data_IF_913700900180
#
_entry.id   IF_913700900180
#
_cell.length_a   1.000
_cell.length_b   1.000
_cell.length_c   1.000
_cell.angle_alpha   90.00
_cell.angle_beta   90.00
_cell.angle_gamma   90.00
#
_symmetry.space_group_name_H-M   'P 1'
#
loop_
_entity.id
_entity.type
_entity.pdbx_description
1 polymer ?
#
# COMPACT_ATOMS: atom_id res chain seq x y z
N UNK A 1 0.51 13.99 -20.34
CA UNK A 1 -0.36 14.30 -19.86
C UNK A 1 -1.20 13.21 -19.06
N UNK A 2 -0.49 12.78 -17.76
CA UNK A 2 -1.42 11.51 -17.01
C UNK A 2 -2.03 11.86 -16.14
N UNK A 3 -3.68 11.24 -16.14
CA UNK A 3 -4.27 11.10 -14.71
C UNK A 3 -3.60 10.74 -13.77
N UNK A 4 -3.02 10.91 -12.35
CA UNK A 4 -2.93 9.90 -11.72
C UNK A 4 -3.92 10.11 -10.66
N UNK A 5 -4.91 8.65 -10.62
CA UNK A 5 -5.71 8.62 -9.66
C UNK A 5 -5.34 7.80 -8.86
N UNK A 6 -5.33 8.24 -7.87
CA UNK A 6 -5.11 7.72 -6.29
C UNK A 6 -6.37 7.74 -5.22
N UNK A 7 -6.22 6.45 -4.64
CA UNK A 7 -5.44 6.02 -3.60
C UNK A 7 -6.15 5.29 -2.68
N UNK A 8 -5.97 4.15 -2.51
CA UNK A 8 -6.24 3.21 -1.40
C UNK A 8 -5.47 3.21 -0.51
N UNK A 9 -4.82 4.01 0.67
CA UNK A 9 -3.88 3.65 1.43
C UNK A 9 -4.74 2.09 2.26
N UNK A 10 -4.36 0.94 2.10
CA UNK A 10 -3.88 0.30 3.01
C UNK A 10 -3.26 0.29 3.27
N UNK A 11 -2.41 1.10 4.48
CA UNK A 11 -1.45 0.57 5.35
C UNK A 11 -2.24 0.37 6.55
N UNK A 12 -2.22 -0.27 7.84
CA UNK A 12 -2.99 -0.43 8.69
C UNK A 12 -2.34 0.64 9.89
N UNK A 13 -1.39 1.26 9.39
CA UNK A 13 -1.17 2.28 9.77
C UNK A 13 -0.30 3.52 9.11
N UNK A 14 -0.56 4.01 7.63
CA UNK A 14 -0.69 5.27 7.01
C UNK A 14 -1.35 5.36 6.69
N UNK A 15 -2.54 6.37 7.08
CA UNK A 15 -3.78 6.93 6.81
C UNK A 15 -3.82 7.62 5.79
N UNK A 16 -5.13 7.53 5.08
CA UNK A 16 -5.27 8.06 3.61
C UNK A 16 -4.90 9.62 3.72
N UNK A 17 -4.90 10.54 4.65
CA UNK A 17 -5.18 12.00 4.97
C UNK A 17 -3.54 12.07 4.70
N UNK A 18 -2.33 11.72 5.17
CA UNK A 18 -0.96 11.41 5.03
C UNK A 18 -0.99 11.48 3.68
N UNK A 19 -0.86 10.13 3.39
CA UNK A 19 -0.71 10.04 1.76
C UNK A 19 -1.39 10.97 0.46
N UNK A 20 -2.47 11.34 0.93
CA UNK A 20 -3.25 12.19 -0.19
C UNK A 20 -2.54 13.61 -0.20
N UNK A 21 -1.68 14.41 1.33
CA UNK A 21 -1.16 15.44 1.82
C UNK A 21 0.34 14.93 1.21
N UNK A 22 1.13 14.25 1.15
CA UNK A 22 2.33 14.13 0.96
C UNK A 22 2.26 14.05 -1.31
N UNK A 23 1.57 13.43 -1.41
CA UNK A 23 1.60 13.61 -3.01
C UNK A 23 1.18 14.71 -3.33
N UNK A 24 -0.02 16.09 -2.71
CA UNK A 24 -0.43 16.92 -3.26
C UNK A 24 1.09 17.82 -3.24
N UNK A 25 1.54 17.64 -2.37
CA UNK A 25 3.23 18.55 -2.09
C UNK A 25 3.70 17.50 -2.74
N UNK A 26 4.10 16.93 -3.40
CA UNK A 26 4.75 16.20 -4.70
C UNK A 26 4.45 17.02 -5.86
N UNK A 27 3.09 17.43 -6.39
CA UNK A 27 2.45 18.59 -7.58
C UNK A 27 3.70 19.64 -7.43
N UNK A 28 4.48 19.93 -6.93
CA UNK A 28 5.07 21.48 -6.52
C UNK A 28 7.13 21.31 -7.03
N UNK A 29 6.98 19.98 -6.97
CA UNK A 29 8.28 19.50 -7.22
C UNK A 29 8.35 18.51 -8.42
N UNK A 30 7.30 17.77 -8.76
CA UNK A 30 7.69 16.86 -9.78
C UNK A 30 7.66 17.69 -11.49
N UNK A 31 8.55 17.36 -12.01
CA UNK A 31 8.65 17.66 -13.50
C UNK A 31 7.85 17.28 -14.25
N UNK A 32 6.78 16.79 -13.93
CA UNK A 32 5.70 16.28 -14.88
C UNK A 32 4.07 16.51 -14.34
N UNK A 33 3.41 17.27 -14.87
CA UNK A 33 1.99 17.21 -14.30
C UNK A 33 1.05 16.64 -14.11
N UNK A 34 0.46 16.48 -13.15
CA UNK A 34 -0.53 15.31 -12.64
C UNK A 34 -1.81 15.35 -12.16
N UNK A 35 -3.01 14.89 -11.94
CA UNK A 35 -4.25 15.36 -10.89
C UNK A 35 -3.76 14.18 -9.92
N UNK A 36 -4.70 14.47 -9.34
CA UNK A 36 -4.92 13.37 -7.94
C UNK A 36 -6.42 13.22 -7.68
N UNK A 37 -7.04 12.12 -7.51
CA UNK A 37 -8.00 11.89 -6.77
C UNK A 37 -8.06 10.90 -6.11
N UNK A 38 -8.90 11.26 -4.65
CA UNK A 38 -8.80 10.47 -3.79
C UNK A 38 -10.29 9.44 -3.38
N UNK A 39 -9.66 8.29 -3.70
CA UNK A 39 -10.58 7.02 -3.03
C UNK A 39 -10.80 6.70 -2.10
N UNK A 40 -11.73 6.47 -1.51
CA UNK A 40 -11.79 5.55 -0.09
C UNK A 40 -12.88 4.52 -0.29
N UNK A 41 -12.67 2.91 -0.05
CA UNK A 41 -13.71 2.11 0.37
C UNK A 41 -14.02 1.81 1.21
N UNK A 42 -15.37 2.14 1.39
CA UNK A 42 -16.37 1.69 2.93
C UNK A 42 -16.37 0.25 3.22
N UNK A 43 -16.05 -0.68 3.73
CA UNK A 43 -15.91 -2.05 4.21
C UNK A 43 -17.57 -2.10 4.39
N UNK A 44 -18.03 -1.37 5.22
CA UNK A 44 -19.64 -1.76 5.39
C UNK A 44 -19.54 -2.25 7.17
N UNK A 45 -18.86 -1.54 7.63
CA UNK A 45 -18.35 -2.01 9.30
C UNK A 45 -19.11 -0.34 9.95
N UNK A 46 -19.83 -0.64 10.81
CA UNK A 46 -20.17 0.26 11.74
C UNK A 46 -19.27 1.21 12.33
N UNK A 47 -19.30 2.63 12.33
CA UNK A 47 -18.58 4.06 13.13
C UNK A 47 -17.42 4.12 12.57
N UNK A 48 -17.32 3.92 11.07
CA UNK A 48 -16.26 4.51 10.49
C UNK A 48 -16.49 6.26 10.01
N UNK A 49 -15.89 7.24 10.05
CA UNK A 49 -15.86 8.60 9.90
C UNK A 49 -14.75 8.75 8.91
N UNK A 50 -15.38 9.30 7.97
CA UNK A 50 -14.94 9.80 6.54
C UNK A 50 -14.71 11.05 6.33
N UNK A 51 -15.85 11.92 7.47
CA UNK A 51 -15.53 13.41 6.96
C UNK A 51 -14.41 14.25 7.38
N UNK A 52 -13.13 13.92 8.24
CA UNK A 52 -12.29 14.21 8.49
C UNK A 52 -11.40 14.42 6.81
N UNK A 53 -11.77 13.42 6.27
CA UNK A 53 -10.73 13.12 5.07
C UNK A 53 -11.05 13.75 3.71
N UNK A 54 -12.51 13.55 3.94
CA UNK A 54 -13.10 14.57 3.41
C UNK A 54 -12.96 15.72 3.15
N UNK A 55 -12.91 17.02 4.17
CA UNK A 55 -12.60 17.88 4.40
C UNK A 55 -11.38 18.40 4.24
N UNK A 56 -10.33 17.33 4.70
CA UNK A 56 -8.55 17.32 4.38
C UNK A 56 -8.61 17.63 2.03
N UNK A 57 -9.29 17.08 1.68
CA UNK A 57 -9.23 16.80 0.18
C UNK A 57 -9.55 17.79 -0.67
N UNK A 58 -11.06 18.43 0.32
CA UNK A 58 -11.60 19.54 -0.30
C UNK A 58 -10.77 20.89 -0.08
N UNK A 59 -9.65 21.05 0.94
CA UNK A 59 -9.09 22.07 1.55
C UNK A 59 -7.99 22.37 0.72
N UNK A 60 -7.79 20.64 0.57
CA UNK A 60 -6.56 20.89 -1.06
C UNK A 60 -6.95 20.54 -2.76
N UNK A 61 -8.17 21.28 -2.52
CA UNK A 61 -8.86 21.05 -4.21
C UNK A 61 -8.77 19.38 -4.41
N UNK A 62 -8.80 18.71 -4.31
CA UNK A 62 -8.27 17.19 -4.76
C UNK A 62 -10.10 16.67 -4.61
N UNK A 63 -10.83 16.09 -5.80
CA UNK A 63 -11.74 15.23 -5.58
C UNK A 63 -11.71 13.75 -4.95
N UNK A 64 -12.98 13.72 -3.55
CA UNK A 64 -13.02 12.69 -2.88
C UNK A 64 -13.94 11.55 -3.67
N UNK A 65 -13.60 10.51 -3.46
CA UNK A 65 -15.06 9.35 -3.62
C UNK A 65 -15.18 8.33 -2.53
N UNK A 66 -15.67 8.39 -1.89
CA UNK A 66 -16.54 7.17 -1.08
C UNK A 66 -17.08 6.19 -1.31
N UNK A 67 -16.25 4.89 -1.73
CA UNK A 67 -17.37 3.65 -2.49
C UNK A 67 -17.97 2.96 -1.19
N UNK A 68 -19.08 2.96 -1.12
CA UNK A 68 -19.91 1.96 -0.39
C UNK A 68 -19.81 0.35 -0.74
N UNK A 69 -19.42 -0.39 0.27
CA UNK A 69 -19.39 -1.98 -0.16
C UNK A 69 -19.72 -2.65 0.92
N UNK A 70 -20.53 -3.96 0.75
CA UNK A 70 -20.43 -4.86 1.91
C UNK A 70 -19.75 -6.09 2.11
N UNK A 71 -18.51 -5.60 1.92
CA UNK A 71 -17.54 -6.49 2.34
C UNK A 71 -17.20 -6.81 3.40
N UNK A 72 -17.25 -6.27 4.77
CA UNK A 72 -17.50 -6.63 5.91
C UNK A 72 -18.46 -8.13 6.19
N UNK A 73 -19.90 -7.55 5.80
CA UNK A 73 -20.65 -8.89 5.52
C UNK A 73 -20.46 -9.86 4.83
N UNK A 74 -19.93 -9.79 3.09
CA UNK A 74 -19.70 -11.03 2.81
C UNK A 74 -18.59 -11.78 3.31
N UNK A 75 -17.45 -11.45 4.23
CA UNK A 75 -16.15 -11.76 4.79
C UNK A 75 -17.16 -12.83 6.09
N UNK A 76 -17.62 -12.05 7.05
CA UNK A 76 -18.54 -12.89 8.25
C UNK A 76 -19.33 -13.93 7.88
N UNK A 77 -19.94 -13.91 6.53
CA UNK A 77 -21.08 -14.72 6.10
C UNK A 77 -20.27 -15.90 5.31
N UNK A 78 -19.21 -15.68 4.95
CA UNK A 78 -17.99 -16.89 4.44
C UNK A 78 -17.49 -17.48 5.46
N UNK A 79 -17.62 -19.23 4.52
CA UNK A 79 -16.93 -19.98 5.38
C UNK A 79 -15.23 -20.36 5.99
N UNK A 80 -15.10 -20.66 7.19
CA UNK A 80 -14.08 -20.08 7.60
C UNK A 80 -12.40 -21.29 6.38
N UNK A 81 -12.84 -21.75 5.52
CA UNK A 81 -11.23 -21.99 4.90
C UNK A 81 -10.71 -21.24 4.28
N UNK A 82 -10.93 -20.08 3.49
CA UNK A 82 -10.51 -19.08 3.01
C UNK A 82 -9.93 -18.20 3.90
N UNK A 83 -8.84 -17.55 3.57
CA UNK A 83 -8.21 -16.47 4.70
C UNK A 83 -9.10 -14.76 4.14
N UNK A 84 -9.59 -14.26 5.41
CA UNK A 84 -11.16 -13.36 5.22
C UNK A 84 -9.76 -12.49 5.18
N UNK A 85 -8.83 -12.01 5.16
CA UNK A 85 -7.92 -11.19 4.65
C UNK A 85 -7.89 -10.81 3.15
N UNK A 86 -7.62 -12.48 2.78
CA UNK A 86 -7.18 -12.18 1.60
C UNK A 86 -7.82 -12.05 0.42
N UNK A 87 -9.35 -12.11 0.86
CA UNK A 87 -10.57 -11.97 -0.02
C UNK A 87 -10.65 -10.25 0.00
N UNK A 88 -10.81 -10.10 1.67
CA UNK A 88 -10.80 -8.35 1.98
C UNK A 88 -10.31 -7.72 0.80
N UNK A 89 -9.10 -7.83 0.61
CA UNK A 89 -7.82 -7.28 -0.03
C UNK A 89 -8.40 -7.24 -2.03
N UNK A 90 -8.73 -8.32 -2.06
CA UNK A 90 -9.03 -8.90 -3.66
C UNK A 90 -10.66 -7.80 -3.44
N UNK A 91 -11.37 -7.89 -2.95
CA UNK A 91 -12.54 -7.11 -3.11
C UNK A 91 -12.46 -5.63 -3.13
N UNK A 92 -11.55 -5.42 -2.19
CA UNK A 92 -11.57 -3.64 -2.48
C UNK A 92 -10.51 -3.76 -3.40
N UNK A 93 -9.45 -3.91 -3.86
CA UNK A 93 -8.68 -3.50 -5.14
C UNK A 93 -9.77 -3.70 -6.58
N UNK A 94 -10.49 -4.50 -6.54
CA UNK A 94 -11.63 -4.87 -7.81
C UNK A 94 -12.27 -3.85 -6.97
N UNK A 95 -12.93 -3.22 -6.63
CA UNK A 95 -13.73 -1.77 -6.07
C UNK A 95 -13.19 -1.06 -6.60
N UNK A 96 -11.99 -0.83 -6.08
CA UNK A 96 -10.67 0.73 -6.34
C UNK A 96 -10.39 0.73 -7.70
N UNK A 97 -10.00 -0.26 -8.38
CA UNK A 97 -9.71 -0.35 -9.64
C UNK A 97 -10.74 -0.34 -10.86
N UNK A 98 -11.87 -0.87 -10.50
CA UNK A 98 -13.07 -0.19 -11.09
C UNK A 98 -13.74 1.14 -11.20
N UNK A 99 -13.43 1.81 -10.37
CA UNK A 99 -13.55 3.62 -10.13
C UNK A 99 -12.49 3.85 -10.46
N UNK A 100 -11.95 3.90 -10.26
CA UNK A 100 -10.20 4.64 -10.80
C UNK A 100 -10.37 4.96 -12.56
N UNK A 101 -10.65 3.23 -12.84
CA UNK A 101 -10.43 2.94 -14.26
C UNK A 101 -12.05 4.05 -14.93
N UNK A 102 -13.19 4.21 -13.75
CA UNK A 102 -14.36 5.22 -14.61
C UNK A 102 -13.63 6.39 -14.59
N UNK A 103 -12.91 6.71 -13.76
CA UNK A 103 -12.71 8.33 -13.70
C UNK A 103 -11.68 9.03 -14.60
N UNK A 104 -11.31 7.81 -15.38
CA UNK A 104 -10.20 8.28 -16.37
C UNK A 104 -8.43 8.01 -16.13
N UNK A 105 -8.17 7.10 -15.46
CA UNK A 105 -7.02 7.59 -14.11
C UNK A 105 -6.54 6.02 -15.22
N UNK A 106 -4.64 6.47 -14.61
CA UNK A 106 -4.12 5.38 -15.53
C UNK A 106 -2.74 4.69 -14.58
N UNK A 107 -2.72 5.26 -13.21
CA UNK A 107 -2.20 5.26 -12.36
C UNK A 107 -2.77 5.18 -10.54
N UNK A 108 -2.42 4.10 -9.81
CA UNK A 108 -3.13 3.80 -8.30
C UNK A 108 -1.97 3.86 -7.95
N UNK A 109 -1.89 4.73 -6.95
CA UNK A 109 -0.87 4.82 -5.65
C UNK A 109 -1.30 4.18 -4.37
N UNK A 110 -0.49 3.43 -3.37
CA UNK A 110 -0.76 3.14 -2.56
C UNK A 110 0.15 3.17 -1.66
N UNK A 111 -0.12 3.34 -0.03
CA UNK A 111 0.52 3.85 1.25
C UNK A 111 1.23 2.97 1.64
N UNK A 112 2.10 1.71 1.07
CA UNK A 112 2.99 1.47 1.37
C UNK A 112 4.35 1.32 1.93
N UNK A 113 4.84 1.28 2.93
CA UNK A 113 6.29 1.76 3.42
C UNK A 113 7.09 0.54 3.49
N UNK A 114 8.29 0.81 3.58
CA UNK A 114 9.36 0.12 3.91
C UNK A 114 9.52 -1.23 4.59
N UNK A 115 8.45 -0.65 6.06
CA UNK A 115 8.09 -1.67 6.84
C UNK A 115 7.74 -2.99 6.22
N UNK A 116 6.34 -2.24 5.61
CA UNK A 116 5.23 -3.43 4.99
C UNK A 116 6.24 -4.64 4.04
N UNK A 117 6.62 -3.77 3.07
CA UNK A 117 7.76 -4.87 2.08
C UNK A 117 8.46 -5.97 3.35
N UNK A 118 9.29 -5.56 4.03
CA UNK A 118 9.85 -6.48 5.14
C UNK A 118 8.97 -7.56 5.62
N UNK A 119 7.84 -6.93 6.20
CA UNK A 119 6.88 -7.78 6.48
C UNK A 119 6.23 -8.64 5.59
N UNK A 120 5.94 -7.87 4.67
CA UNK A 120 5.31 -9.67 3.28
C UNK A 120 7.01 -10.64 3.22
N UNK A 121 7.98 -9.85 2.63
CA UNK A 121 8.84 -10.75 2.99
C UNK A 121 8.94 -11.84 4.07
N UNK A 122 8.71 -11.41 5.12
CA UNK A 122 9.16 -12.77 6.02
C UNK A 122 7.77 -13.16 6.33
N UNK A 123 6.42 -13.00 5.44
CA UNK A 123 5.04 -13.54 5.75
C UNK A 123 5.48 -14.42 4.19
N UNK A 124 6.01 -14.08 3.50
CA UNK A 124 6.30 -14.96 2.22
C UNK A 124 6.85 -16.31 2.62
N UNK A 125 7.92 -15.76 3.29
CA UNK A 125 8.73 -17.08 3.55
C UNK A 125 8.90 -17.71 4.64
N UNK A 126 7.53 -17.34 6.04
CA UNK A 126 7.35 -17.78 6.87
C UNK A 126 6.57 -19.04 6.27
N UNK A 127 5.04 -18.26 5.42
CA UNK A 127 3.67 -19.42 5.62
C UNK A 127 3.88 -20.24 3.88
N UNK A 128 4.56 -19.51 3.27
CA UNK A 128 4.81 -19.79 1.57
C UNK A 128 6.07 -20.15 1.30
N UNK A 129 7.32 -20.63 1.61
CA UNK A 129 8.40 -20.91 1.55
C UNK A 129 8.99 -20.36 0.27
N UNK A 130 8.88 -18.80 0.18
CA UNK A 130 9.18 -18.07 -1.08
C UNK A 130 9.79 -17.02 -0.51
N UNK A 131 11.02 -16.43 -1.82
CA UNK A 131 11.44 -15.32 -1.46
C UNK A 131 10.31 -14.26 -2.44
N UNK A 132 9.53 -13.21 -2.04
CA UNK A 132 8.55 -12.75 -2.44
C UNK A 132 7.94 -11.51 -1.56
N UNK A 133 8.17 -10.14 -2.22
CA UNK A 133 7.39 -9.10 -1.66
C UNK A 133 6.80 -8.31 -2.87
N UNK A 134 6.10 -7.31 -2.94
CA UNK A 134 5.09 -6.58 -4.00
C UNK A 134 6.41 -5.38 -4.23
N UNK A 135 6.74 -5.56 -5.89
CA UNK A 135 7.18 -4.52 -6.38
C UNK A 135 7.03 -2.57 -6.01
N UNK A 136 7.97 -1.85 -6.43
CA UNK A 136 7.78 -0.68 -6.04
C UNK A 136 6.61 0.36 -7.07
N UNK A 137 6.63 -0.57 -8.59
CA UNK A 137 5.68 -0.62 -9.93
C UNK A 137 5.11 -1.96 -10.24
N UNK A 138 3.83 -1.62 -10.67
CA UNK A 138 3.14 -2.83 -10.98
C UNK A 138 2.31 -2.67 -11.89
N UNK A 139 2.53 -3.27 -13.47
CA UNK A 139 1.54 -2.96 -13.97
C UNK A 139 0.26 -4.02 -13.83
N UNK A 140 -1.09 -3.54 -14.10
CA UNK A 140 -2.10 -4.44 -13.91
C UNK A 140 -3.04 -4.54 -15.46
N UNK A 141 -2.14 -5.54 -16.29
CA UNK A 141 -2.61 -5.45 -17.86
C UNK A 141 -4.35 -5.39 -17.88
N UNK A 142 -4.72 -6.43 -17.01
CA UNK A 142 -6.32 -6.61 -16.88
C UNK A 142 -7.07 -5.12 -17.04
N UNK A 143 -6.62 -4.63 -16.05
CA UNK A 143 -7.43 -3.06 -16.01
C UNK A 143 -6.46 -1.71 -16.51
N UNK A 144 -5.79 -2.34 -17.25
CA UNK A 144 -4.50 -1.29 -17.63
C UNK A 144 -4.01 0.09 -16.92
N UNK A 145 -4.06 -0.63 -15.62
CA UNK A 145 -3.72 0.86 -14.80
C UNK A 145 -2.17 0.49 -14.09
N UNK A 146 -1.41 1.33 -13.85
CA UNK A 146 -0.25 1.03 -12.99
C UNK A 146 -0.27 1.56 -11.78
N UNK A 147 0.06 0.45 -10.66
CA UNK A 147 0.30 0.38 -9.30
C UNK A 147 1.51 1.15 -8.97
N UNK A 148 1.69 1.66 -8.54
CA UNK A 148 2.80 2.57 -7.61
C UNK A 148 2.86 2.80 -6.58
N UNK A 149 3.99 2.85 -5.57
CA UNK A 149 3.85 3.26 -4.21
C UNK A 149 5.51 3.84 -3.83
N UNK A 150 4.84 5.23 -3.91
CA UNK A 150 5.29 6.36 -3.41
C UNK A 150 6.25 6.49 -2.18
N UNK A 151 5.84 5.98 -1.40
CA UNK A 151 6.33 5.42 0.12
C UNK A 151 7.64 5.00 0.53
N UNK A 152 7.32 3.92 -0.46
CA UNK A 152 8.11 2.81 -0.50
C UNK A 152 9.63 2.60 0.42
N UNK A 153 9.96 3.89 0.52
CA UNK A 153 11.52 4.10 1.21
C UNK A 153 10.81 4.72 2.21
N UNK A 154 10.09 5.12 2.57
CA UNK A 154 9.87 5.87 3.80
C UNK A 154 9.59 5.00 5.08
N UNK A 155 10.16 4.78 6.20
CA UNK A 155 9.88 4.42 7.68
C UNK A 155 8.48 4.43 8.16
N UNK A 156 7.59 3.29 8.84
CA UNK A 156 6.42 3.56 8.96
C UNK A 156 6.69 4.56 10.37
N UNK A 157 8.06 4.48 11.01
CA UNK A 157 8.05 5.63 12.25
C UNK A 157 7.68 7.09 11.95
N UNK A 158 8.43 7.34 10.82
CA UNK A 158 8.34 8.67 10.01
C UNK A 158 7.44 9.22 8.93
N UNK A 159 6.64 8.09 8.97
CA UNK A 159 4.82 8.34 8.43
C UNK A 159 4.17 9.15 9.76
N UNK A 160 4.08 8.21 11.01
CA UNK A 160 3.50 8.51 11.47
C UNK A 160 3.93 9.83 12.58
N UNK A 161 5.22 9.95 12.48
CA UNK A 161 6.20 11.32 12.90
C UNK A 161 5.38 12.51 12.10
N UNK A 162 5.16 12.23 10.75
CA UNK A 162 4.54 13.12 9.66
C UNK A 162 2.90 13.63 10.55
N UNK A 163 2.35 12.51 10.72
CA UNK A 163 0.95 13.01 10.97
C UNK A 163 0.70 13.93 11.77
N UNK A 164 1.41 13.31 13.01
CA UNK A 164 1.39 13.81 14.12
C UNK A 164 1.73 15.60 13.92
N UNK A 165 2.96 15.77 13.46
CA UNK A 165 3.37 16.89 12.95
C UNK A 165 2.73 17.63 12.00
N UNK A 166 1.70 17.42 11.51
CA UNK A 166 0.55 18.24 10.47
C UNK A 166 -0.82 17.97 10.88
N UNK A 167 -1.23 17.22 11.78
CA UNK A 167 -2.61 16.76 12.75
C UNK A 167 -3.52 16.23 11.64
N UNK A 168 -2.68 15.50 11.08
CA UNK A 168 -3.54 14.83 9.76
C UNK A 168 -4.47 14.23 10.20
N UNK A 169 -5.88 13.36 9.43
CA UNK A 169 -6.65 12.86 10.08
C UNK A 169 -7.17 11.17 10.42
N UNK A 170 -6.78 10.44 11.29
CA UNK A 170 -6.60 9.12 11.72
C UNK A 170 -8.40 8.37 11.09
N UNK A 171 -8.62 7.35 10.13
CA UNK A 171 -10.06 6.82 10.29
C UNK A 171 -9.53 5.55 11.07
N UNK A 172 -9.92 5.19 12.32
CA UNK A 172 -10.23 3.84 13.14
C UNK A 172 -10.44 2.94 12.30
N UNK A 173 -9.79 1.70 11.98
CA UNK A 173 -10.27 0.46 11.88
C UNK A 173 -10.80 -0.41 12.51
N UNK A 174 -12.45 -0.61 12.42
CA UNK A 174 -13.00 -1.62 13.17
C UNK A 174 -13.32 -2.90 12.36
N UNK A 175 -12.07 -3.74 11.71
CA UNK A 175 -11.58 -4.96 11.26
C UNK A 175 -11.92 -5.88 12.52
N UNK A 176 -12.98 -6.65 12.59
CA UNK A 176 -12.91 -7.70 13.36
C UNK A 176 -12.17 -8.98 13.47
N UNK A 177 -11.06 -8.56 12.54
CA UNK A 177 -9.54 -9.45 12.69
C UNK A 177 -8.47 -9.18 13.35
N UNK A 178 -8.85 -7.42 13.18
CA UNK A 178 -7.87 -7.03 14.01
C UNK A 178 -6.53 -7.15 15.14
N UNK A 179 -5.28 -7.31 15.11
CA UNK A 179 -4.87 -7.44 15.70
C UNK A 179 -4.47 -9.12 15.99
N UNK A 180 -4.63 -10.12 15.27
CA UNK A 180 -4.79 -11.34 15.40
C UNK A 180 -4.57 -12.02 13.79
N UNK A 181 -3.68 -11.35 13.19
CA UNK A 181 -3.28 -11.72 12.02
C UNK A 181 -1.85 -12.59 11.71
N UNK A 182 -1.84 -13.13 10.82
CA UNK A 182 -0.53 -13.14 10.64
C UNK A 182 0.83 -12.86 10.18
N UNK A 183 0.05 -11.21 9.99
CA UNK A 183 1.20 -9.62 10.06
C UNK A 183 1.10 -9.38 11.27
N UNK A 184 0.23 -9.59 12.09
CA UNK A 184 0.60 -9.10 13.40
C UNK A 184 1.44 -9.26 14.01
N UNK A 185 1.84 -10.95 13.58
CA UNK A 185 2.64 -11.97 14.37
C UNK A 185 4.09 -11.55 13.97
N UNK A 186 3.86 -11.45 12.37
CA UNK A 186 5.32 -11.18 12.06
C UNK A 186 5.64 -9.92 11.75
N UNK A 187 4.89 -8.49 12.02
CA UNK A 187 5.32 -7.59 12.66
C UNK A 187 6.20 -6.98 13.94
N UNK A 188 5.42 -8.17 15.15
CA UNK A 188 5.80 -8.21 16.47
C UNK A 188 7.40 -8.87 16.65
N UNK A 189 7.43 -10.14 15.69
CA UNK A 189 8.40 -10.74 15.82
C UNK A 189 9.64 -9.90 15.10
N UNK A 190 9.27 -9.07 14.19
CA UNK A 190 10.55 -7.91 13.55
C UNK A 190 10.84 -6.88 14.57
N UNK A 191 9.77 -6.57 15.35
CA UNK A 191 10.11 -5.82 16.96
C UNK A 191 11.32 -6.56 17.57
N UNK A 192 10.50 -7.55 18.14
CA UNK A 192 11.93 -8.40 18.91
C UNK A 192 13.10 -8.38 18.46
N UNK A 193 13.50 -8.88 16.69
CA UNK A 193 14.62 -9.29 16.36
C UNK A 193 15.33 -8.00 16.36
N UNK A 194 14.67 -7.27 16.02
CA UNK A 194 15.33 -5.16 16.11
C UNK A 194 15.83 -4.97 17.50
N UNK A 195 15.18 -4.96 18.32
CA UNK A 195 15.22 -5.01 20.09
C UNK A 195 16.74 -5.63 20.02
N UNK A 196 17.05 -6.83 19.65
CA UNK A 196 18.05 -7.56 20.09
C UNK A 196 19.41 -7.73 18.61
N UNK A 197 18.95 -6.60 17.67
CA UNK A 197 19.72 -6.21 16.58
C UNK A 197 19.42 -5.39 15.47
N UNK A 198 19.74 -4.05 16.36
CA UNK A 198 18.98 -2.68 16.26
C UNK A 198 19.71 -2.37 14.58
N UNK A 199 18.40 -2.23 13.63
CA UNK A 199 18.51 -2.14 12.10
C UNK A 199 18.71 -2.72 11.27
N UNK A 200 17.77 -3.98 11.71
CA UNK A 200 17.59 -5.31 11.34
C UNK A 200 16.61 -5.19 10.04
N UNK A 201 15.58 -4.38 10.05
CA UNK A 201 14.26 -3.80 9.52
C UNK A 201 15.14 -3.44 7.58
N UNK A 202 16.11 -1.91 8.19
CA UNK A 202 17.09 -1.99 7.13
C UNK A 202 17.67 -3.02 6.31
N UNK A 203 18.34 -3.74 6.97
CA UNK A 203 19.26 -4.66 6.21
C UNK A 203 18.37 -5.47 5.78
N UNK A 204 17.36 -6.00 5.97
CA UNK A 204 16.50 -6.69 5.80
C UNK A 204 15.91 -5.70 4.39
N UNK A 205 15.56 -4.85 4.20
CA UNK A 205 14.93 -4.01 3.04
C UNK A 205 15.72 -3.81 1.99
N UNK A 206 17.28 -3.50 2.14
CA UNK A 206 18.39 -3.32 1.31
C UNK A 206 18.52 -4.72 0.67
N UNK A 207 18.34 -6.06 1.47
CA UNK A 207 18.53 -7.40 0.92
C UNK A 207 17.48 -7.41 -0.19
N UNK A 208 16.51 -7.21 0.08
CA UNK A 208 15.29 -6.87 -0.81
C UNK A 208 15.64 -6.01 -1.80
N UNK A 209 15.93 -5.30 -1.84
CA UNK A 209 16.30 -4.30 -2.98
C UNK A 209 17.50 -4.58 -3.41
N UNK A 210 18.83 -5.51 -3.69
CA UNK A 210 19.75 -5.12 -4.06
C UNK A 210 19.58 -7.29 -4.23
N UNK A 211 18.79 -7.68 -4.07
CA UNK A 211 18.57 -9.53 -4.13
C UNK A 211 17.75 -9.62 -5.37
N UNK A 212 17.80 -9.51 -6.49
CA UNK A 212 17.12 -9.62 -7.76
C UNK A 212 15.57 -10.15 -7.21
N UNK A 213 14.91 -9.49 -6.91
CA UNK A 213 13.61 -10.12 -7.13
C UNK A 213 12.99 -9.39 -7.83
N UNK A 214 11.53 -10.16 -8.52
CA UNK A 214 10.91 -10.06 -9.92
C UNK A 214 10.34 -8.65 -9.43
N UNK A 215 10.32 -7.52 -10.16
CA UNK A 215 9.91 -5.91 -9.98
C UNK A 215 10.73 -4.98 -9.06
N UNK A 216 11.70 -5.53 -8.76
CA UNK A 216 12.67 -4.75 -8.02
C UNK A 216 13.88 -4.45 -8.70
N UNK A 217 15.05 -5.12 -9.77
CA UNK A 217 15.39 -4.93 -11.10
C UNK A 217 14.97 -4.05 -11.46
N UNK A 218 15.97 -2.77 -12.28
CA UNK A 218 16.39 -2.28 -12.99
C UNK A 218 16.33 -3.02 -14.04
N UNK A 219 15.26 -2.93 -15.66
CA UNK A 219 15.80 -4.20 -16.37
C UNK A 219 16.95 -3.90 -17.28
N UNK A 220 17.42 -2.40 -17.14
CA UNK A 220 18.30 -1.98 -17.79
C UNK A 220 20.03 -2.45 -17.41
N UNK A 221 19.95 -3.18 -16.00
CA UNK A 221 21.00 -3.74 -15.23
C UNK A 221 21.21 -5.49 -15.68
N UNK A 222 19.87 -6.15 -15.93
CA UNK A 222 19.42 -7.34 -16.25
C UNK A 222 19.64 -7.73 -17.76
N UNK A 223 20.23 -6.73 -18.93
CA UNK A 223 20.64 -7.37 -20.00
C UNK A 223 22.02 -7.68 -20.25
N UNK A 224 22.75 -7.09 -19.29
CA UNK A 224 24.55 -6.89 -19.40
C UNK A 224 25.00 -8.78 -18.87
N UNK A 225 23.80 -9.46 -17.64
CA UNK A 225 24.40 -10.54 -16.79
C UNK A 225 24.02 -11.96 -17.91
N UNK A 226 23.31 -11.87 -18.86
CA UNK A 226 23.11 -13.26 -19.65
C UNK A 226 23.73 -13.52 -21.19
N UNK A 227 24.97 -12.56 -21.15
CA UNK A 227 26.19 -12.66 -22.35
C UNK A 227 27.26 -13.66 -21.55
N UNK A 228 27.75 -14.22 -20.44
CA UNK A 228 28.63 -14.72 -20.13
C UNK A 228 28.33 -15.75 -19.51
N UNK A 229 28.02 -17.20 -20.29
CA UNK A 229 27.56 -17.98 -19.89
C UNK A 229 28.23 -19.03 -21.28
N UNK A 230 28.57 -19.09 -22.11
CA UNK A 230 28.55 -20.26 -22.92
C UNK A 230 30.27 -20.06 -23.12
N UNK A 231 31.40 -20.94 -22.83
CA UNK A 231 32.26 -21.83 -23.25
C UNK A 231 32.41 -22.92 -22.16
#
# INVERSE_FOLDING_TARGET
NGKITEILVKSKDIEIGEFVYALNGLKNFYPKNFELVAITVHLGYEDMDFEPVRLLCESMDIPYHLIHTDIARIIVDMNKEESPCSLCSKMRKGALNKLAKSLGCNKIAFGHHRDDVVETMMLSLIYEGRFHSFAPVTYLDRMELTLIRPLLYLKEADAIGFQHKYHLPVVKNNCLVEGHTKRAYVKELLHQIDATSPGVKERMFSAIEKGNLKGWINESEGASISRTGEH
#
